data_IF_122629549183
#
_entry.id   IF_122629549183
#
_cell.length_a   1.000
_cell.length_b   1.000
_cell.length_c   1.000
_cell.angle_alpha   90.00
_cell.angle_beta   90.00
_cell.angle_gamma   90.00
#
_symmetry.space_group_name_H-M   'P 1'
#
loop_
_entity.id
_entity.type
_entity.pdbx_description
1 polymer ?
#
# COMPACT_ATOMS: atom_id res chain seq x y z
N UNK A 1 -13.46 -67.33 24.45
CA UNK A 1 -14.38 -67.68 23.28
C UNK A 1 -13.70 -66.33 22.19
N UNK A 2 -12.90 -67.43 21.36
CA UNK A 2 -12.66 -68.45 20.78
C UNK A 2 -13.49 -67.50 18.89
N UNK A 3 -12.85 -68.08 18.07
CA UNK A 3 -12.67 -68.15 16.53
C UNK A 3 -13.30 -66.99 15.85
N UNK A 4 -12.18 -66.71 14.72
CA UNK A 4 -11.54 -67.22 13.99
C UNK A 4 -12.93 -66.99 12.54
N UNK A 5 -12.78 -66.13 11.31
CA UNK A 5 -11.86 -66.42 10.26
C UNK A 5 -13.16 -66.74 9.07
N UNK A 6 -13.35 -66.23 7.95
CA UNK A 6 -13.23 -67.16 7.12
C UNK A 6 -13.78 -66.52 5.45
N UNK A 7 -12.95 -65.86 4.18
CA UNK A 7 -13.20 -66.87 3.57
C UNK A 7 -14.12 -66.18 1.92
N UNK A 8 -13.68 -65.54 1.58
CA UNK A 8 -13.17 -65.89 -0.09
C UNK A 8 -14.27 -66.99 -0.83
N UNK A 9 -14.08 -66.33 -2.38
CA UNK A 9 -14.47 -67.39 -3.58
C UNK A 9 -15.16 -66.64 -4.63
N UNK A 10 -14.71 -66.78 -5.60
CA UNK A 10 -14.80 -67.14 -6.96
C UNK A 10 -15.82 -66.89 -8.23
N UNK A 11 -15.59 -66.54 -9.21
CA UNK A 11 -15.89 -67.25 -10.33
C UNK A 11 -16.62 -66.19 -11.27
N UNK A 12 -15.58 -65.92 -12.36
CA UNK A 12 -15.04 -66.94 -14.08
C UNK A 12 -16.04 -66.69 -15.06
N UNK A 13 -15.57 -66.12 -15.80
CA UNK A 13 -15.61 -66.50 -17.50
C UNK A 13 -17.14 -66.78 -18.07
N UNK A 14 -16.61 -66.54 -19.51
CA UNK A 14 -16.31 -66.44 -20.71
C UNK A 14 -17.25 -66.35 -22.41
N UNK A 15 -16.51 -65.72 -22.98
CA UNK A 15 -16.57 -65.89 -24.78
C UNK A 15 -17.22 -64.89 -25.27
N UNK A 16 -16.60 -64.11 -26.25
CA UNK A 16 -16.39 -64.18 -27.23
C UNK A 16 -17.38 -64.89 -28.40
N UNK A 17 -17.54 -63.85 -29.55
CA UNK A 17 -17.69 -64.51 -30.82
C UNK A 17 -17.75 -63.34 -32.07
N UNK A 18 -17.08 -63.09 -32.77
CA UNK A 18 -16.68 -62.98 -34.33
C UNK A 18 -18.31 -62.58 -34.94
N UNK A 19 -17.72 -61.09 -36.02
CA UNK A 19 -18.19 -60.96 -37.17
C UNK A 19 -18.58 -61.94 -38.27
N UNK A 20 -19.07 -62.05 -39.44
CA UNK A 20 -18.90 -60.61 -40.59
C UNK A 20 -20.24 -60.60 -41.51
N UNK A 21 -20.04 -59.91 -42.26
CA UNK A 21 -20.42 -60.27 -44.39
C UNK A 21 -21.39 -59.72 -44.34
N UNK A 22 -21.10 -58.61 -45.42
CA UNK A 22 -21.45 -58.76 -47.34
C UNK A 22 -23.16 -57.98 -47.09
N UNK A 23 -22.94 -56.89 -48.10
CA UNK A 23 -23.81 -57.03 -49.45
C UNK A 23 -23.45 -55.09 -50.02
N UNK A 24 -22.62 -55.46 -51.32
CA UNK A 24 -22.68 -54.63 -52.07
C UNK A 24 -23.75 -54.62 -52.83
N UNK A 25 -24.56 -53.29 -53.40
CA UNK A 25 -25.37 -53.27 -54.49
C UNK A 25 -25.57 -51.51 -54.78
N UNK A 26 -24.74 -51.14 -55.39
CA UNK A 26 -25.25 -50.54 -57.05
C UNK A 26 -26.10 -49.49 -57.04
N UNK A 27 -26.46 -48.21 -57.17
CA UNK A 27 -27.47 -47.49 -58.11
C UNK A 27 -26.81 -46.19 -58.40
N UNK A 28 -26.88 -45.72 -59.42
CA UNK A 28 -26.22 -44.58 -60.51
C UNK A 28 -26.59 -43.08 -60.02
N UNK A 29 -25.85 -42.36 -60.11
CA UNK A 29 -26.30 -40.94 -60.47
C UNK A 29 -25.50 -40.35 -61.32
N UNK A 30 -26.04 -39.05 -62.15
CA UNK A 30 -25.65 -38.88 -63.34
C UNK A 30 -24.24 -38.13 -63.37
N UNK A 31 -23.35 -37.99 -64.31
CA UNK A 31 -22.50 -37.14 -65.22
C UNK A 31 -23.12 -36.39 -65.56
N UNK A 32 -23.52 -34.99 -65.13
CA UNK A 32 -23.90 -34.36 -66.36
C UNK A 32 -22.91 -33.96 -66.92
N UNK A 33 -23.45 -33.93 -68.25
CA UNK A 33 -22.32 -33.95 -69.79
C UNK A 33 -22.08 -32.35 -70.20
N UNK A 34 -21.44 -31.96 -69.27
CA UNK A 34 -21.05 -30.60 -69.15
C UNK A 34 -20.58 -29.86 -70.42
N UNK A 35 -21.56 -29.85 -71.77
CA UNK A 35 -20.74 -29.45 -73.36
C UNK A 35 -19.99 -28.05 -72.92
N UNK A 36 -19.08 -27.80 -73.40
CA UNK A 36 -18.22 -26.06 -73.99
C UNK A 36 -18.51 -25.91 -75.10
N UNK A 37 -17.72 -24.65 -75.28
CA UNK A 37 -18.75 -23.91 -76.96
C UNK A 37 -17.03 -24.46 -77.21
N UNK A 38 -16.75 -25.25 -78.22
CA UNK A 38 -15.67 -25.08 -79.41
C UNK A 38 -16.09 -24.42 -80.67
N UNK A 39 -14.81 -23.56 -81.07
CA UNK A 39 -15.05 -22.64 -82.51
C UNK A 39 -13.98 -23.48 -83.11
N UNK A 40 -14.43 -23.83 -84.40
CA UNK A 40 -13.85 -24.66 -85.37
C UNK A 40 -12.81 -23.29 -86.12
N UNK A 41 -11.36 -23.93 -86.26
CA UNK A 41 -10.31 -23.04 -86.52
C UNK A 41 -10.32 -22.72 -88.13
N UNK A 42 -11.10 -23.78 -89.19
CA UNK A 42 -10.79 -23.82 -89.91
C UNK A 42 -12.18 -22.56 -90.79
N UNK A 43 -13.49 -22.94 -89.92
CA UNK A 43 -14.83 -22.14 -90.92
C UNK A 43 -15.40 -21.13 -89.72
N UNK A 44 -14.59 -21.13 -88.78
CA UNK A 44 -15.22 -19.96 -87.41
C UNK A 44 -16.63 -20.21 -86.87
N UNK A 45 -17.10 -21.80 -87.18
CA UNK A 45 -18.47 -22.13 -86.81
C UNK A 45 -18.56 -22.28 -84.93
N UNK A 46 -18.85 -22.27 -84.54
CA UNK A 46 -19.04 -22.32 -82.96
C UNK A 46 -20.26 -23.33 -82.60
N UNK A 47 -19.45 -24.68 -82.37
CA UNK A 47 -21.15 -25.82 -81.90
C UNK A 47 -20.36 -26.01 -80.04
N UNK A 48 -21.77 -26.43 -79.79
CA UNK A 48 -21.71 -27.05 -78.51
C UNK A 48 -20.92 -28.52 -78.32
N UNK A 49 -19.95 -28.64 -77.81
CA UNK A 49 -19.33 -29.97 -77.65
C UNK A 49 -19.56 -30.27 -76.69
N UNK A 50 -19.71 -31.94 -75.99
CA UNK A 50 -19.85 -32.30 -75.17
C UNK A 50 -18.40 -32.97 -74.16
N UNK A 51 -17.99 -32.95 -72.96
CA UNK A 51 -16.95 -32.65 -72.87
C UNK A 51 -15.75 -34.53 -73.00
N UNK A 52 -16.78 -35.18 -73.52
CA UNK A 52 -16.15 -36.44 -73.83
C UNK A 52 -15.98 -36.29 -75.11
N UNK A 53 -15.53 -35.28 -75.79
CA UNK A 53 -14.70 -35.06 -77.24
C UNK A 53 -13.85 -34.62 -76.94
N UNK A 54 -13.77 -34.11 -76.21
CA UNK A 54 -12.18 -33.17 -75.75
C UNK A 54 -11.32 -34.12 -75.77
N UNK A 55 -9.86 -33.18 -76.90
CA UNK A 55 -8.57 -34.16 -76.67
C UNK A 55 -9.27 -35.34 -78.15
N UNK A 56 -10.13 -34.87 -78.96
CA UNK A 56 -10.49 -36.26 -79.72
C UNK A 56 -10.57 -35.29 -81.07
N UNK A 57 -9.99 -36.08 -82.03
CA UNK A 57 -10.03 -35.40 -83.86
C UNK A 57 -11.48 -36.12 -83.97
N UNK A 58 -12.36 -34.81 -85.06
CA UNK A 58 -13.16 -35.38 -85.82
C UNK A 58 -14.02 -34.16 -87.22
N UNK A 59 -14.19 -34.96 -87.77
CA UNK A 59 -14.73 -33.46 -89.01
C UNK A 59 -15.92 -32.84 -88.27
N UNK A 60 -15.44 -31.35 -88.64
CA UNK A 60 -16.75 -30.33 -88.27
C UNK A 60 -17.73 -30.45 -89.11
N UNK A 61 -19.01 -30.09 -88.03
CA UNK A 61 -20.36 -30.29 -88.47
C UNK A 61 -20.48 -29.20 -89.82
N UNK A 62 -19.43 -28.28 -89.97
CA UNK A 62 -20.18 -27.51 -90.78
C UNK A 62 -19.36 -27.18 -92.44
N UNK A 63 -18.14 -28.06 -92.19
CA UNK A 63 -16.99 -27.69 -92.97
C UNK A 63 -16.28 -29.09 -93.20
N UNK A 64 -17.12 -30.33 -92.69
CA UNK A 64 -16.02 -31.59 -93.20
C UNK A 64 -14.76 -31.52 -93.09
N UNK A 65 -13.95 -30.64 -92.56
CA UNK A 65 -12.45 -30.55 -92.26
C UNK A 65 -12.29 -31.34 -90.59
N UNK A 66 -11.00 -32.07 -90.87
CA UNK A 66 -11.05 -32.96 -89.48
C UNK A 66 -10.41 -31.34 -88.55
N UNK A 67 -10.84 -31.91 -87.32
CA UNK A 67 -10.20 -30.35 -86.22
C UNK A 67 -10.23 -30.75 -84.53
N UNK A 68 -9.15 -30.96 -84.33
CA UNK A 68 -8.77 -31.36 -82.99
C UNK A 68 -9.71 -30.31 -81.75
N UNK A 69 -10.79 -30.62 -80.90
CA UNK A 69 -11.06 -29.88 -80.27
C UNK A 69 -10.52 -30.09 -78.95
N UNK A 70 -9.54 -28.83 -78.58
CA UNK A 70 -8.89 -28.77 -77.45
C UNK A 70 -10.11 -28.63 -76.20
N UNK A 71 -9.13 -29.00 -74.55
CA UNK A 71 -10.00 -29.01 -73.57
C UNK A 71 -9.72 -27.85 -73.20
N UNK A 72 -10.77 -26.22 -72.63
CA UNK A 72 -10.12 -25.64 -71.63
C UNK A 72 -9.00 -25.72 -70.85
N UNK A 73 -8.36 -24.67 -70.82
CA UNK A 73 -7.57 -24.97 -69.18
C UNK A 73 -8.39 -24.36 -68.62
N UNK A 74 -8.94 -25.15 -66.99
CA UNK A 74 -9.59 -24.63 -65.73
C UNK A 74 -8.26 -24.04 -65.29
N UNK A 75 -7.83 -22.78 -65.34
CA UNK A 75 -6.84 -22.25 -64.14
C UNK A 75 -7.35 -22.13 -62.51
N UNK A 76 -6.78 -22.90 -61.76
CA UNK A 76 -7.00 -23.09 -60.70
C UNK A 76 -6.40 -22.48 -59.73
N UNK A 77 -7.62 -21.39 -59.77
CA UNK A 77 -7.49 -20.42 -59.14
C UNK A 77 -7.65 -20.20 -57.57
N UNK A 78 -6.12 -20.17 -56.70
CA UNK A 78 -5.54 -20.12 -55.76
C UNK A 78 -5.84 -21.11 -54.42
N UNK A 79 -4.68 -22.06 -54.03
CA UNK A 79 -4.73 -23.03 -52.85
C UNK A 79 -4.66 -22.19 -51.67
N UNK A 80 -6.09 -22.70 -50.86
CA UNK A 80 -6.47 -22.08 -49.72
C UNK A 80 -5.46 -22.08 -48.65
N UNK A 81 -4.52 -23.05 -48.75
CA UNK A 81 -3.56 -23.06 -47.59
C UNK A 81 -2.92 -21.70 -47.46
N UNK A 82 -2.49 -20.74 -48.66
CA UNK A 82 -1.02 -19.90 -48.45
C UNK A 82 -2.05 -18.67 -47.60
N UNK A 83 -3.10 -18.61 -47.51
CA UNK A 83 -4.01 -17.43 -46.82
C UNK A 83 -4.08 -17.50 -45.09
N UNK A 84 -3.81 -19.46 -45.02
CA UNK A 84 -3.96 -19.27 -43.57
C UNK A 84 -2.66 -19.17 -42.84
N UNK A 85 -1.41 -19.85 -43.32
CA UNK A 85 -0.42 -19.76 -42.73
C UNK A 85 0.03 -18.19 -42.67
N UNK A 86 -0.16 -16.75 -43.58
CA UNK A 86 -0.37 -15.81 -43.18
C UNK A 86 -0.96 -15.05 -41.85
N UNK A 87 -2.02 -15.56 -41.77
CA UNK A 87 -2.97 -15.33 -40.87
C UNK A 87 -2.32 -15.80 -39.65
N UNK A 88 -1.98 -16.99 -39.47
CA UNK A 88 -1.57 -17.03 -37.97
C UNK A 88 -0.43 -16.54 -37.67
N UNK A 89 0.64 -15.96 -38.40
CA UNK A 89 1.84 -15.34 -37.88
C UNK A 89 1.35 -13.70 -37.68
N UNK A 90 0.62 -13.02 -38.27
CA UNK A 90 0.43 -12.48 -38.30
C UNK A 90 -0.74 -12.04 -36.65
N UNK A 91 -1.51 -13.10 -36.44
CA UNK A 91 -2.36 -13.28 -34.65
C UNK A 91 -0.99 -13.40 -33.82
N UNK A 92 0.02 -14.05 -34.13
CA UNK A 92 1.21 -14.21 -32.81
C UNK A 92 1.80 -12.80 -32.89
N UNK A 93 1.81 -12.37 -33.68
CA UNK A 93 2.76 -10.56 -33.97
C UNK A 93 1.99 -10.02 -33.03
N UNK A 94 0.74 -9.56 -33.34
CA UNK A 94 -0.20 -8.68 -32.31
C UNK A 94 -0.59 -9.36 -30.94
N UNK A 95 -0.65 -10.81 -30.51
CA UNK A 95 -0.53 -11.25 -29.12
C UNK A 95 0.92 -11.01 -28.67
N UNK A 96 2.01 -10.88 -29.47
CA UNK A 96 2.96 -10.68 -28.73
C UNK A 96 3.48 -9.03 -28.53
N UNK A 97 2.62 -8.37 -29.45
CA UNK A 97 3.44 -6.73 -29.40
C UNK A 97 2.13 -6.46 -28.31
N UNK A 98 0.81 -6.69 -28.06
CA UNK A 98 -0.18 -6.11 -27.24
C UNK A 98 0.57 -6.95 -25.66
N UNK A 99 1.18 -7.71 -25.45
CA UNK A 99 1.80 -8.12 -23.89
C UNK A 99 2.97 -7.49 -24.09
N UNK A 100 3.78 -6.90 -24.68
CA UNK A 100 4.95 -5.93 -24.82
C UNK A 100 4.17 -4.48 -24.46
N UNK A 101 3.27 -4.06 -24.66
CA UNK A 101 2.50 -3.19 -24.93
C UNK A 101 1.80 -2.80 -23.34
N UNK A 102 1.31 -3.85 -23.26
CA UNK A 102 0.67 -3.81 -21.70
C UNK A 102 1.30 -4.19 -20.11
N UNK A 103 2.76 -4.46 -21.09
CA UNK A 103 3.63 -4.92 -20.17
C UNK A 103 3.99 -3.78 -19.59
N UNK A 104 4.91 -2.85 -20.60
CA UNK A 104 5.39 -1.74 -20.48
C UNK A 104 4.85 -0.48 -19.91
N UNK A 105 3.44 -0.82 -20.30
CA UNK A 105 2.53 0.21 -19.35
C UNK A 105 2.10 0.10 -18.20
N UNK A 106 1.70 -1.06 -18.15
CA UNK A 106 2.41 -1.94 -16.27
C UNK A 106 2.99 -1.48 -15.62
N UNK A 107 4.39 -1.68 -16.12
CA UNK A 107 5.78 -1.02 -15.75
C UNK A 107 5.93 0.64 -15.01
N UNK A 108 5.48 1.22 -16.38
CA UNK A 108 5.17 2.43 -16.36
C UNK A 108 4.33 2.84 -15.51
N UNK A 109 3.56 2.67 -15.36
CA UNK A 109 2.21 2.78 -14.09
C UNK A 109 2.96 2.26 -13.08
N UNK A 110 3.30 1.55 -12.44
CA UNK A 110 4.34 0.71 -11.43
C UNK A 110 5.46 2.08 -11.04
N UNK A 111 6.17 2.56 -11.62
CA UNK A 111 7.80 3.17 -11.52
C UNK A 111 6.83 4.52 -11.22
N UNK A 112 5.39 5.16 -11.97
CA UNK A 112 5.33 6.21 -11.53
C UNK A 112 4.26 6.39 -10.15
N UNK A 113 3.42 5.62 -10.80
CA UNK A 113 2.19 5.59 -9.32
C UNK A 113 2.56 5.07 -7.71
N UNK A 114 3.74 4.23 -7.92
CA UNK A 114 3.58 3.57 -6.49
C UNK A 114 4.38 4.14 -5.61
N UNK A 115 5.80 5.09 -6.11
CA UNK A 115 6.46 6.05 -4.89
C UNK A 115 5.77 6.97 -5.03
N UNK A 116 4.41 7.98 -5.43
CA UNK A 116 3.62 9.24 -5.18
C UNK A 116 2.87 8.65 -4.02
N UNK A 117 2.15 7.12 -4.27
CA UNK A 117 1.54 6.40 -2.94
C UNK A 117 2.18 6.31 -1.74
N UNK A 118 3.63 5.88 -1.83
CA UNK A 118 4.27 6.12 -0.63
C UNK A 118 4.42 7.07 0.17
N UNK A 119 4.80 8.70 -0.98
CA UNK A 119 5.07 10.14 -0.62
C UNK A 119 3.62 10.37 0.12
N UNK A 120 2.88 9.74 -0.35
CA UNK A 120 1.50 10.90 -0.10
C UNK A 120 0.79 9.77 1.66
N UNK A 121 1.25 8.43 1.93
CA UNK A 121 1.24 7.87 2.90
C UNK A 121 2.10 8.61 3.65
N UNK A 122 3.31 9.13 3.52
CA UNK A 122 4.26 9.46 4.44
C UNK A 122 3.84 10.55 4.66
N UNK A 123 3.64 11.61 4.07
CA UNK A 123 3.01 12.73 4.68
C UNK A 123 2.09 13.11 5.04
N UNK A 124 1.02 12.14 5.14
CA UNK A 124 -0.22 11.62 6.00
C UNK A 124 -0.34 11.22 7.08
N UNK A 125 0.93 10.52 7.48
CA UNK A 125 1.67 10.25 8.88
C UNK A 125 1.83 10.99 9.35
N UNK A 126 2.98 12.05 8.39
CA UNK A 126 3.61 12.64 9.51
C UNK A 126 2.72 14.19 9.98
N UNK A 127 1.69 14.54 9.26
CA UNK A 127 0.85 15.31 9.13
C UNK A 127 -0.24 14.85 10.32
N UNK A 128 -0.55 13.89 10.56
CA UNK A 128 -1.03 13.38 11.49
C UNK A 128 -0.41 13.05 12.74
N UNK A 129 0.90 12.76 12.70
CA UNK A 129 1.68 13.45 14.34
C UNK A 129 1.34 14.70 14.22
N UNK A 130 2.19 15.98 13.58
CA UNK A 130 2.08 16.98 13.43
C UNK A 130 0.64 17.33 14.38
N UNK A 131 -0.76 17.15 13.68
CA UNK A 131 -2.05 17.36 14.03
C UNK A 131 -2.40 17.01 15.66
N UNK A 132 -2.39 15.92 16.24
CA UNK A 132 -1.72 15.59 17.48
C UNK A 132 -0.85 16.17 18.64
N UNK A 133 -0.23 16.77 17.87
CA UNK A 133 1.03 17.32 18.76
C UNK A 133 0.58 19.07 18.94
N UNK A 134 -0.19 19.46 17.66
CA UNK A 134 -1.11 20.58 17.75
C UNK A 134 -2.41 20.40 18.90
N UNK A 135 -2.95 19.21 19.02
CA UNK A 135 -3.94 18.89 19.61
C UNK A 135 -3.77 19.02 21.54
N UNK A 136 -2.65 18.64 21.31
CA UNK A 136 -1.82 19.03 23.00
C UNK A 136 -1.35 20.08 23.31
N UNK A 137 -0.81 20.62 22.55
CA UNK A 137 -0.69 22.32 22.76
C UNK A 137 -1.86 23.22 22.65
N UNK A 138 -2.89 23.21 21.88
CA UNK A 138 -3.98 23.44 22.49
C UNK A 138 -4.74 23.38 23.64
N UNK A 139 -4.44 22.52 23.86
CA UNK A 139 -4.61 21.66 25.52
C UNK A 139 -4.41 21.97 26.67
N UNK A 140 -2.70 22.57 26.00
CA UNK A 140 -1.68 22.98 27.23
C UNK A 140 -2.03 24.39 27.29
N UNK A 141 -2.44 25.18 26.37
CA UNK A 141 -2.78 26.71 26.20
C UNK A 141 -3.90 26.99 27.06
N UNK A 142 -5.41 26.19 26.42
CA UNK A 142 -6.44 25.92 27.33
C UNK A 142 -6.27 25.53 29.11
N UNK A 143 -5.50 24.55 29.11
CA UNK A 143 -5.32 24.63 30.80
C UNK A 143 -4.28 25.89 30.97
N UNK A 144 -3.29 26.23 30.70
CA UNK A 144 -2.92 27.52 31.19
C UNK A 144 -3.87 28.77 31.41
N UNK A 145 -4.87 28.86 30.59
CA UNK A 145 -5.86 30.19 30.25
C UNK A 145 -6.85 29.56 31.71
N UNK A 146 -7.22 28.62 31.74
CA UNK A 146 -7.75 28.43 33.06
C UNK A 146 -7.34 28.53 34.08
N UNK A 147 -5.74 27.78 34.66
CA UNK A 147 -4.91 27.84 35.75
C UNK A 147 -3.90 28.52 36.12
N UNK A 148 -3.87 29.37 35.12
CA UNK A 148 -2.77 30.78 35.17
C UNK A 148 -1.38 29.69 35.39
N UNK A 149 -1.24 29.06 35.08
CA UNK A 149 0.54 28.05 34.62
C UNK A 149 0.14 26.68 33.80
N UNK A 150 0.88 26.22 33.17
CA UNK A 150 1.06 25.21 32.37
C UNK A 150 0.62 24.04 33.36
N UNK A 151 0.07 22.82 32.95
CA UNK A 151 -0.13 21.62 33.98
C UNK A 151 1.67 21.74 34.64
N UNK A 152 1.56 20.85 36.09
CA UNK A 152 2.94 20.43 36.66
C UNK A 152 2.84 19.21 35.72
N UNK A 153 4.35 18.85 35.91
CA UNK A 153 4.59 17.81 35.14
C UNK A 153 4.32 16.13 35.88
N UNK A 154 4.30 16.67 37.06
CA UNK A 154 3.74 15.34 38.25
C UNK A 154 3.21 16.29 39.17
N UNK A 155 2.24 16.08 39.81
CA UNK A 155 1.57 16.20 40.87
C UNK A 155 1.91 15.06 42.20
N UNK A 156 2.54 15.69 43.54
CA UNK A 156 2.91 14.82 44.53
C UNK A 156 1.91 15.07 45.29
N UNK A 157 1.96 14.06 46.26
CA UNK A 157 1.22 14.05 47.63
C UNK A 157 1.86 14.84 48.72
N UNK A 158 1.39 15.10 50.06
CA UNK A 158 2.14 15.65 50.50
C UNK A 158 3.21 15.02 51.59
N UNK A 159 3.69 13.61 51.21
CA UNK A 159 5.31 12.77 51.59
C UNK A 159 5.76 13.11 50.05
N UNK A 160 5.43 13.56 49.01
CA UNK A 160 6.49 13.96 48.02
C UNK A 160 6.46 12.46 47.31
N UNK A 161 5.12 11.73 47.02
CA UNK A 161 5.02 10.94 46.42
C UNK A 161 4.34 11.40 44.88
N UNK A 162 5.06 11.11 43.91
CA UNK A 162 4.73 10.95 42.00
C UNK A 162 3.19 10.55 42.74
N UNK A 163 2.11 11.50 41.92
CA UNK A 163 0.77 11.18 41.95
C UNK A 163 -0.49 10.69 40.25
N UNK A 164 0.08 12.07 39.57
CA UNK A 164 -0.22 12.00 38.52
C UNK A 164 0.34 12.67 37.26
N UNK A 165 0.51 12.49 36.20
CA UNK A 165 0.88 12.44 34.83
C UNK A 165 0.69 14.07 34.49
N UNK A 166 0.64 15.04 33.86
CA UNK A 166 0.55 15.83 32.75
C UNK A 166 -0.60 15.80 31.96
N UNK A 167 -0.67 14.56 31.56
CA UNK A 167 -1.04 13.94 30.33
C UNK A 167 -2.65 13.64 31.32
N UNK A 168 -2.61 13.67 32.27
CA UNK A 168 -4.12 13.15 33.04
C UNK A 168 -4.86 14.49 33.32
N UNK A 169 -3.99 15.56 33.60
CA UNK A 169 -4.40 17.05 34.09
C UNK A 169 -5.04 17.93 32.62
N UNK A 170 -4.73 17.44 31.12
CA UNK A 170 -5.08 17.92 30.25
C UNK A 170 -6.49 17.47 29.57
N UNK A 171 -6.22 16.14 29.82
CA UNK A 171 -7.75 15.68 29.71
C UNK A 171 -9.01 15.86 29.10
N UNK A 172 -9.31 16.73 30.12
CA UNK A 172 -10.34 17.72 29.73
C UNK A 172 -10.44 18.87 28.60
N UNK A 173 -9.22 19.38 28.26
CA UNK A 173 -9.10 20.30 27.42
C UNK A 173 -8.76 19.32 25.89
N UNK A 174 -8.51 17.92 26.11
CA UNK A 174 -8.53 16.99 24.59
C UNK A 174 -9.97 16.62 24.40
N UNK A 175 -11.01 16.96 25.06
CA UNK A 175 -12.38 16.36 24.63
C UNK A 175 -12.43 15.16 25.39
N UNK A 176 -11.39 14.30 26.28
CA UNK A 176 -11.69 13.22 26.92
C UNK A 176 -12.19 13.34 28.68
N UNK A 177 -13.38 14.11 28.71
CA UNK A 177 -13.96 14.53 30.19
C UNK A 177 -14.12 13.33 30.86
N UNK A 178 -15.03 12.68 30.48
CA UNK A 178 -15.16 11.34 30.70
C UNK A 178 -14.45 10.33 30.97
N UNK A 179 -13.45 10.24 30.75
CA UNK A 179 -12.11 9.46 30.73
C UNK A 179 -11.24 9.49 32.24
N UNK A 180 -11.47 11.45 31.97
CA UNK A 180 -10.70 12.23 33.33
C UNK A 180 -12.10 12.06 34.79
N UNK A 181 -13.10 12.08 34.42
CA UNK A 181 -14.07 11.68 35.53
C UNK A 181 -13.69 10.67 36.40
N UNK A 182 -13.48 9.05 35.46
CA UNK A 182 -13.32 8.08 36.25
C UNK A 182 -12.16 7.71 36.78
N UNK A 183 -11.09 8.71 36.65
CA UNK A 183 -9.88 8.58 37.18
C UNK A 183 -9.71 9.24 38.45
N UNK A 184 -9.28 8.53 39.69
CA UNK A 184 -9.44 8.53 40.95
C UNK A 184 -8.02 9.76 41.39
N UNK A 185 -8.22 10.98 41.26
CA UNK A 185 -6.96 12.09 41.78
C UNK A 185 -7.22 11.81 43.47
N UNK A 186 -7.58 11.37 44.07
CA UNK A 186 -7.53 10.48 45.33
C UNK A 186 -6.66 9.65 45.64
N UNK A 187 -6.52 8.59 44.42
CA UNK A 187 -5.42 7.69 44.72
C UNK A 187 -4.25 7.84 43.55
N UNK A 188 -3.16 7.10 43.42
CA UNK A 188 -1.70 7.51 42.58
C UNK A 188 -2.27 6.34 41.25
N UNK A 189 -1.13 7.09 40.22
CA UNK A 189 -2.04 6.30 38.63
C UNK A 189 -1.50 4.91 38.93
N UNK A 190 -0.79 4.13 39.87
CA UNK A 190 -0.54 2.44 39.45
C UNK A 190 -1.72 2.17 41.28
N UNK A 191 -2.46 2.73 41.26
CA UNK A 191 -3.14 1.67 41.89
C UNK A 191 -4.60 1.43 41.00
N UNK A 192 -5.09 0.30 41.66
CA UNK A 192 -6.02 -0.89 41.40
C UNK A 192 -6.99 -0.44 40.74
N UNK A 193 -7.83 1.04 40.92
CA UNK A 193 -8.80 1.52 40.01
C UNK A 193 -8.03 2.30 38.42
N UNK A 194 -7.21 3.11 39.24
CA UNK A 194 -6.43 3.95 37.96
C UNK A 194 -5.62 3.16 37.06
N UNK A 195 -5.38 2.34 36.86
CA UNK A 195 -4.00 1.30 36.53
C UNK A 195 -4.95 0.28 35.45
N UNK A 196 -6.63 0.41 35.25
CA UNK A 196 -7.38 -0.18 34.49
C UNK A 196 -7.96 0.63 32.86
N UNK A 197 -7.52 1.99 33.90
CA UNK A 197 -7.64 3.35 32.80
C UNK A 197 -6.33 3.47 31.62
N UNK A 198 -5.20 2.83 32.24
CA UNK A 198 -4.33 2.30 30.63
C UNK A 198 -4.71 1.97 29.47
N UNK A 199 -5.70 0.84 29.25
CA UNK A 199 -5.85 0.84 27.95
C UNK A 199 -7.17 1.94 26.84
N UNK A 200 -6.75 2.93 27.85
CA UNK A 200 -7.74 3.89 27.33
C UNK A 200 -6.99 5.12 26.91
N UNK A 201 -5.58 4.96 26.50
CA UNK A 201 -5.11 6.26 26.43
C UNK A 201 -5.80 7.16 24.51
N UNK A 202 -5.33 8.13 25.44
CA UNK A 202 -5.83 9.48 24.18
C UNK A 202 -5.14 9.24 22.95
N UNK A 203 -5.26 9.17 21.64
CA UNK A 203 -4.61 8.86 20.30
C UNK A 203 -3.54 10.01 20.40
N UNK A 204 -3.76 10.96 20.70
CA UNK A 204 -3.03 12.33 20.75
C UNK A 204 -1.48 12.43 21.20
N UNK A 205 -1.53 11.09 22.32
CA UNK A 205 -0.47 10.78 22.75
C UNK A 205 0.90 9.94 22.19
N UNK A 206 0.68 9.07 21.06
CA UNK A 206 0.95 8.70 20.38
C UNK A 206 2.07 8.98 18.94
N UNK A 207 2.89 9.02 18.61
CA UNK A 207 3.23 9.36 17.48
C UNK A 207 2.39 8.09 16.35
N UNK A 208 2.01 9.18 15.17
CA UNK A 208 1.32 8.37 14.31
C UNK A 208 2.26 7.15 12.88
N UNK A 209 3.69 7.70 13.20
CA UNK A 209 4.80 6.66 13.51
C UNK A 209 5.40 5.51 14.07
N UNK A 210 4.43 5.73 15.67
CA UNK A 210 4.76 4.46 16.17
C UNK A 210 3.85 3.87 16.68
N UNK A 211 3.72 2.52 16.28
CA UNK A 211 2.33 1.92 15.89
C UNK A 211 2.60 1.10 16.78
N UNK A 212 3.58 0.57 17.56
CA UNK A 212 4.09 0.09 18.60
C UNK A 212 3.36 0.64 19.67
N UNK A 213 3.47 1.84 20.07
CA UNK A 213 3.05 2.84 20.99
C UNK A 213 1.68 2.64 20.90
N UNK A 214 1.07 3.00 20.03
CA UNK A 214 -0.33 2.91 19.88
C UNK A 214 -1.08 1.52 20.50
N UNK A 215 -0.69 0.64 19.88
CA UNK A 215 -0.96 -1.01 20.56
C UNK A 215 -0.70 -0.99 21.97
N UNK A 216 0.17 -0.47 22.37
CA UNK A 216 0.67 -0.47 23.35
C UNK A 216 -0.21 0.04 24.82
N UNK A 217 -0.73 0.90 24.36
CA UNK A 217 -0.72 2.41 25.32
C UNK A 217 0.13 3.06 25.88
N UNK A 218 1.21 2.95 25.05
CA UNK A 218 2.20 3.89 25.41
C UNK A 218 2.45 5.07 24.78
N UNK A 219 2.75 6.21 25.43
CA UNK A 219 2.64 7.56 24.33
C UNK A 219 4.42 8.10 24.07
N UNK A 220 4.27 8.70 23.32
CA UNK A 220 5.48 9.01 22.35
C UNK A 220 5.73 10.63 22.69
N UNK A 221 5.00 11.55 23.09
CA UNK A 221 5.24 12.75 23.29
C UNK A 221 5.42 13.21 24.87
N UNK A 222 6.60 13.80 25.11
CA UNK A 222 6.89 13.77 26.88
C UNK A 222 7.31 15.11 27.06
N UNK A 223 7.22 15.76 27.87
CA UNK A 223 7.71 17.17 28.69
C UNK A 223 8.92 16.96 29.09
N UNK A 224 10.00 18.17 28.71
CA UNK A 224 11.13 18.31 29.36
C UNK A 224 11.13 18.64 30.60
N UNK A 225 11.56 17.98 31.61
CA UNK A 225 11.53 18.13 32.99
C UNK A 225 12.72 18.37 33.97
N UNK A 226 12.50 19.45 34.87
CA UNK A 226 14.32 19.65 34.94
C UNK A 226 14.19 21.30 35.65
N UNK A 227 15.50 21.70 36.45
CA UNK A 227 15.69 23.31 36.75
C UNK A 227 15.90 23.70 35.62
N UNK A 228 15.29 24.98 34.86
CA UNK A 228 15.56 25.82 33.77
C UNK A 228 14.85 25.03 33.03
N UNK A 229 13.99 24.02 32.89
CA UNK A 229 13.18 24.08 31.55
C UNK A 229 11.78 24.46 31.96
N UNK A 230 10.67 24.26 30.97
CA UNK A 230 9.38 24.74 31.18
C UNK A 230 8.97 24.20 32.08
N UNK A 231 8.85 22.69 32.23
CA UNK A 231 8.11 22.00 33.24
C UNK A 231 9.13 22.00 34.54
N UNK A 232 9.07 22.24 35.76
CA UNK A 232 10.33 21.96 36.95
C UNK A 232 9.78 20.60 37.55
N UNK A 233 10.47 20.01 38.13
CA UNK A 233 10.27 18.85 38.47
C UNK A 233 9.29 18.67 39.65
N UNK A 234 9.13 19.74 40.60
CA UNK A 234 7.73 19.78 41.36
C UNK A 234 7.30 21.73 40.99
N UNK A 235 6.00 21.67 40.92
CA UNK A 235 5.17 22.96 40.94
C UNK A 235 4.84 22.92 39.66
N UNK A 236 4.25 24.37 39.13
CA UNK A 236 4.01 24.23 37.51
C UNK A 236 4.59 25.71 37.29
N UNK A 237 4.85 25.82 36.19
CA UNK A 237 5.31 27.06 35.51
C UNK A 237 4.32 28.08 34.77
N UNK A 238 4.44 29.24 34.71
CA UNK A 238 3.89 30.67 34.07
C UNK A 238 4.33 30.38 32.64
N UNK A 239 3.78 30.83 31.60
CA UNK A 239 4.20 31.38 30.14
C UNK A 239 5.28 32.41 30.38
N UNK A 240 5.02 33.23 31.24
CA UNK A 240 5.13 34.72 31.90
C UNK A 240 6.95 34.30 31.98
N UNK A 241 7.43 33.28 32.73
CA UNK A 241 8.25 32.99 33.42
C UNK A 241 9.47 32.12 32.33
N UNK A 242 9.08 32.25 30.94
CA UNK A 242 9.86 31.45 30.02
C UNK A 242 10.22 32.95 29.62
N UNK A 243 11.44 32.92 29.85
CA UNK A 243 12.40 34.39 29.26
C UNK A 243 13.17 34.22 27.71
N UNK A 244 13.51 33.03 27.64
CA UNK A 244 13.97 32.58 25.89
C UNK A 244 12.57 33.41 25.21
N UNK A 245 12.46 33.36 23.94
CA UNK A 245 11.76 33.39 22.77
C UNK A 245 11.13 32.36 23.17
N UNK A 246 9.87 32.48 23.08
CA UNK A 246 8.35 31.15 22.94
C UNK A 246 8.29 30.15 22.26
N UNK A 247 9.00 30.78 20.77
CA UNK A 247 9.01 30.05 19.82
C UNK A 247 10.67 29.07 19.87
N UNK A 248 11.53 29.39 20.39
CA UNK A 248 12.30 28.64 20.10
C UNK A 248 12.14 27.95 21.59
N UNK A 249 11.12 27.29 22.58
CA UNK A 249 11.53 26.79 23.73
C UNK A 249 10.52 25.78 23.72
N UNK A 250 11.12 24.55 23.51
CA UNK A 250 9.98 23.62 22.97
C UNK A 250 9.45 23.02 25.02
N UNK A 251 8.57 22.96 24.72
CA UNK A 251 7.37 22.39 26.03
C UNK A 251 7.28 20.78 25.29
N UNK A 252 6.83 20.17 24.91
CA UNK A 252 6.95 18.91 24.54
C UNK A 252 7.22 18.36 23.09
N UNK A 253 8.53 17.27 23.37
CA UNK A 253 9.12 16.96 22.14
C UNK A 253 8.82 15.21 21.97
N UNK A 254 8.74 14.87 20.81
CA UNK A 254 8.37 13.45 20.24
C UNK A 254 9.95 12.31 21.01
N UNK A 255 9.59 11.30 21.02
CA UNK A 255 10.35 10.40 21.60
C UNK A 255 9.43 8.90 21.24
N UNK A 256 10.89 7.54 21.06
CA UNK A 256 10.63 6.67 21.22
C UNK A 256 10.09 6.46 22.27
N UNK A 257 8.72 5.10 22.58
CA UNK A 257 8.11 5.18 24.03
C UNK A 257 9.50 3.67 24.37
N UNK A 258 9.56 3.54 25.71
CA UNK A 258 10.11 2.64 26.54
C UNK A 258 9.76 1.53 27.21
N UNK A 259 8.25 1.19 26.69
CA UNK A 259 7.32 -0.08 27.51
C UNK A 259 6.46 0.70 28.86
N UNK A 260 6.55 2.01 29.02
CA UNK A 260 5.91 2.97 29.73
C UNK A 260 4.33 3.05 29.76
N UNK A 261 3.37 2.91 30.78
CA UNK A 261 2.02 3.17 30.85
C UNK A 261 2.18 4.77 30.43
N UNK A 262 1.00 5.41 29.67
CA UNK A 262 1.04 7.21 29.52
C UNK A 262 0.46 7.13 30.93
N UNK A 263 -0.09 7.04 32.01
CA UNK A 263 -0.63 6.99 33.35
C UNK A 263 0.50 7.91 34.16
N UNK A 264 1.73 6.95 33.81
CA UNK A 264 2.93 6.70 34.83
C UNK A 264 3.43 8.66 34.37
N UNK A 265 3.99 9.60 35.57
CA UNK A 265 4.57 10.52 35.72
C UNK A 265 6.02 10.70 35.64
N UNK A 266 6.17 10.05 33.88
CA UNK A 266 7.51 10.11 33.90
C UNK A 266 7.96 10.74 32.05
N UNK A 267 8.89 11.26 32.37
CA UNK A 267 9.18 12.40 31.50
C UNK A 267 10.47 12.43 31.25
N UNK A 268 11.29 13.36 29.85
CA UNK A 268 12.70 13.47 29.88
C UNK A 268 12.99 14.60 30.53
N UNK A 269 14.30 14.13 31.52
CA UNK A 269 14.81 15.28 32.03
C UNK A 269 15.96 15.76 31.77
N UNK A 270 15.85 16.94 31.46
CA UNK A 270 16.81 17.85 30.83
C UNK A 270 18.54 17.62 31.22
N UNK A 271 18.18 17.34 33.07
CA UNK A 271 19.61 16.74 33.20
C UNK A 271 20.75 15.85 33.00
N UNK A 272 19.54 14.45 32.09
CA UNK A 272 19.73 13.51 30.95
C UNK A 272 19.66 13.44 29.91
N UNK A 273 19.14 14.99 29.14
CA UNK A 273 19.15 15.13 28.11
C UNK A 273 20.00 14.68 26.91
N UNK A 274 19.94 13.47 26.31
CA UNK A 274 21.00 13.04 25.35
C UNK A 274 20.60 14.41 23.88
N UNK A 275 21.91 15.21 23.97
CA UNK A 275 21.96 16.44 22.59
C UNK A 275 21.88 15.94 21.51
N UNK A 276 21.45 14.60 21.16
CA UNK A 276 21.04 14.64 19.85
C UNK A 276 20.17 13.50 19.02
N UNK A 277 19.68 13.80 18.28
CA UNK A 277 18.45 13.07 17.82
C UNK A 277 18.66 11.53 17.70
N UNK A 278 17.60 10.43 18.06
CA UNK A 278 17.95 9.31 18.19
C UNK A 278 18.54 8.32 19.23
N UNK A 279 19.02 9.49 20.12
CA UNK A 279 20.16 8.93 21.43
C UNK A 279 19.84 7.17 21.72
N UNK A 280 20.30 6.64 22.11
CA UNK A 280 20.42 5.42 22.71
C UNK A 280 20.23 5.20 23.92
N UNK A 281 20.14 6.39 24.73
CA UNK A 281 19.64 6.68 26.71
C UNK A 281 18.52 6.01 26.70
N UNK A 282 17.26 6.81 25.58
CA UNK A 282 15.90 6.74 25.76
C UNK A 282 15.84 8.26 26.33
N UNK A 283 16.42 9.17 26.49
CA UNK A 283 16.26 10.29 27.29
C UNK A 283 16.84 11.61 26.04
N UNK A 284 16.71 11.18 24.88
CA UNK A 284 16.70 12.48 23.75
C UNK A 284 14.87 12.71 23.04
N UNK A 285 15.18 13.08 22.38
CA UNK A 285 14.04 13.50 21.26
C UNK A 285 14.71 12.82 19.80
N UNK A 286 13.28 11.93 20.00
CA UNK A 286 13.35 10.57 18.94
C UNK A 286 12.71 10.32 18.51
N UNK A 287 12.10 9.64 17.23
CA UNK A 287 11.13 9.27 16.33
C UNK A 287 11.38 8.00 14.98
N UNK A 288 10.54 7.51 14.87
CA UNK A 288 10.75 6.28 13.80
C UNK A 288 10.18 6.54 12.68
N UNK A 289 10.07 8.26 12.55
CA UNK A 289 9.78 9.35 10.92
C UNK A 289 11.05 9.11 10.74
N UNK A 290 11.76 9.16 9.31
CA UNK A 290 12.96 9.53 8.36
C UNK A 290 12.76 10.52 8.37
N UNK A 291 11.96 11.91 8.54
CA UNK A 291 12.72 13.28 8.48
C UNK A 291 13.11 13.68 10.09
N UNK A 292 12.58 12.81 11.10
CA UNK A 292 13.34 12.88 12.53
C UNK A 292 11.54 13.49 13.19
N UNK A 293 12.25 14.04 14.57
CA UNK A 293 11.36 13.75 15.13
C UNK A 293 10.65 15.84 15.76
N UNK A 294 8.88 15.28 15.61
CA UNK A 294 8.28 16.91 16.39
C UNK A 294 8.21 17.13 17.41
N UNK A 295 8.50 18.48 17.58
CA UNK A 295 8.74 19.02 18.95
C UNK A 295 7.55 20.55 18.81
N UNK A 296 7.09 20.71 19.89
CA UNK A 296 5.63 21.60 20.40
C UNK A 296 6.98 22.78 20.97
N UNK A 297 6.57 24.01 20.36
CA UNK A 297 7.27 24.94 20.85
C UNK A 297 6.33 25.90 22.17
N UNK A 298 6.58 26.71 22.90
CA UNK A 298 5.75 27.33 23.98
C UNK A 298 5.19 28.38 22.98
N UNK A 299 5.04 29.08 22.05
CA UNK A 299 4.62 29.46 20.99
C UNK A 299 3.28 28.58 20.68
N UNK A 300 3.40 27.36 20.43
CA UNK A 300 2.19 26.42 20.07
C UNK A 300 2.36 26.07 18.25
N UNK A 301 4.05 26.17 18.18
CA UNK A 301 4.46 25.60 16.79
C UNK A 301 4.44 24.17 17.05
N UNK A 302 4.64 23.45 16.11
CA UNK A 302 5.00 22.28 15.55
C UNK A 302 5.94 22.31 14.17
N UNK A 303 7.62 21.86 14.79
CA UNK A 303 8.47 22.08 14.16
C UNK A 303 8.82 20.10 14.07
N UNK A 304 9.44 20.23 12.60
CA UNK A 304 10.17 18.87 12.29
C UNK A 304 11.79 18.86 12.68
N UNK A 305 12.16 18.59 13.43
CA UNK A 305 13.77 18.35 14.07
C UNK A 305 14.61 17.76 13.03
N UNK A 306 15.51 18.05 11.87
CA UNK A 306 16.48 16.96 11.38
C UNK A 306 16.96 16.50 11.85
N UNK A 307 17.33 15.15 12.10
CA UNK A 307 18.41 13.78 12.15
C UNK A 307 19.17 14.05 12.50
N UNK A 308 20.29 14.95 12.03
CA UNK A 308 21.69 16.07 12.15
C UNK A 308 21.66 17.31 12.84
N UNK A 309 20.34 17.67 13.39
CA UNK A 309 20.21 18.84 14.16
C UNK A 309 21.30 19.27 14.97
N UNK A 310 22.63 20.01 15.42
CA UNK A 310 23.09 20.82 16.06
C UNK A 310 22.92 19.96 17.86
N UNK A 311 24.03 19.42 18.21
CA UNK A 311 23.83 19.26 19.90
C UNK A 311 23.34 20.35 21.00
N UNK A 312 23.91 21.78 20.55
CA UNK A 312 23.80 23.30 21.26
C UNK A 312 22.46 23.55 21.03
N UNK A 313 21.49 23.39 19.46
CA UNK A 313 20.54 23.88 19.36
C UNK A 313 19.64 22.91 20.31
N UNK A 314 19.89 21.57 20.02
CA UNK A 314 18.82 20.38 20.87
C UNK A 314 18.73 21.36 23.03
N UNK A 315 19.73 21.61 23.44
CA UNK A 315 20.34 21.53 24.75
C UNK A 315 19.20 22.91 24.39
N UNK A 316 19.89 23.86 23.98
CA UNK A 316 19.28 25.28 24.44
C UNK A 316 17.50 25.33 23.98
N UNK A 317 16.93 24.54 22.87
CA UNK A 317 15.46 24.43 22.87
C UNK A 317 14.96 23.95 23.97
N UNK A 318 16.20 23.21 24.86
CA UNK A 318 15.21 22.28 26.04
C UNK A 318 15.13 23.40 27.55
N UNK A 319 15.74 24.01 27.34
CA UNK A 319 15.64 25.72 28.47
C UNK A 319 15.18 26.75 28.00
N UNK A 320 14.91 27.43 29.44
CA UNK A 320 14.08 28.98 29.35
C UNK A 320 14.29 29.75 29.82
N UNK A 321 15.65 30.06 30.12
CA UNK A 321 16.64 31.16 30.33
C UNK A 321 18.05 30.89 29.82
N UNK A 322 18.37 30.19 28.38
CA UNK A 322 19.43 30.06 28.21
C UNK A 322 20.05 31.32 27.11
N UNK A 323 19.31 32.18 26.85
CA UNK A 323 19.43 33.25 25.94
C UNK A 323 20.08 33.09 24.74
N UNK A 324 20.54 31.62 23.99
CA UNK A 324 21.08 31.45 22.65
C UNK A 324 19.76 31.09 21.78
N UNK A 325 20.27 31.93 20.61
CA UNK A 325 18.79 31.76 19.52
C UNK A 325 19.41 30.87 18.84
N UNK A 326 17.40 30.22 18.26
CA UNK A 326 17.82 29.29 17.13
C UNK A 326 17.76 29.23 16.10
N UNK A 327 18.60 29.27 15.09
CA UNK A 327 18.46 28.94 13.64
C UNK A 327 17.77 27.76 13.36
N UNK A 328 16.47 28.14 12.92
CA UNK A 328 15.09 26.76 12.54
C UNK A 328 15.91 26.81 11.73
N UNK A 329 16.47 27.43 10.10
CA UNK A 329 16.83 26.97 8.93
C UNK A 329 17.50 25.85 8.91
N UNK A 330 18.45 25.57 9.87
CA UNK A 330 19.87 24.35 10.68
C UNK A 330 19.29 23.36 11.19
N UNK A 331 18.10 23.84 11.83
CA UNK A 331 17.77 22.87 12.83
C UNK A 331 16.61 22.26 12.73
N UNK A 332 15.77 22.72 11.56
CA UNK A 332 14.23 22.12 11.19
C UNK A 332 14.04 21.63 9.64
N UNK A 333 13.58 20.80 9.16
CA UNK A 333 13.13 20.30 7.96
C UNK A 333 11.51 21.40 7.04
N UNK A 334 11.20 21.76 7.26
CA UNK A 334 9.67 22.69 7.67
C UNK A 334 10.37 24.32 7.08
#
# INVERSE_FOLDING_TARGET
MVRETDTSGSGRTALARTLPAFCCQSKLSPVGSMAFVFTCPNCQAETKVADSFAGQVGPCVRCGKQVFVARPQIEDSANPEDANQNASGLALLLLLAGLVFFGTVGTLIYIVVVPQVYQQREQAVHDRTRQRLLQIGLALRSYHDAYGSFPPATTYDANGKPLHSWRVLILPQLGYSELYRRYDLDQPWDSEQNSLLAFEMPQEYASAYDTAAIANGEPSFYVITGKGSAFPIKGSRKAEEILDDLADTVLVAETISYGFSWLEPRDIRLARLEPQINGSSGHSFASQSPRGPQVLTAAGEVRTLRLDAPAEAITAMATIDGGEPIDWKAVAVD
#
